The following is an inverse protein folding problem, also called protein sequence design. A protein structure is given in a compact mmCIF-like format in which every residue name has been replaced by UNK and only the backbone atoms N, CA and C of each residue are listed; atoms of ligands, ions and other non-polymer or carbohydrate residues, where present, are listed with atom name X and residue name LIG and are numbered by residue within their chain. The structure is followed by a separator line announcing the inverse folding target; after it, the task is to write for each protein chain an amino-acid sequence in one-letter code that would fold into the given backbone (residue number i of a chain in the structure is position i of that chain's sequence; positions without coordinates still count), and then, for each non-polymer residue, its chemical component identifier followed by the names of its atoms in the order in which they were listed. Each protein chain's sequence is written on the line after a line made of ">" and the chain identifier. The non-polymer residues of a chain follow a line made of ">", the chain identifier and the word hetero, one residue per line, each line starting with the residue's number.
data_IF_374453729108
#
_entry.id   IF_374453729108
#
_cell.length_a   1.000
_cell.length_b   1.000
_cell.length_c   1.000
_cell.angle_alpha   90.00
_cell.angle_beta   90.00
_cell.angle_gamma   90.00
#
_symmetry.space_group_name_H-M   'P 1'
#
loop_
_entity.id
_entity.type
_entity.pdbx_description
1 polymer ?
#
# COMPACT_ATOMS: atom_id res chain seq x y z
N UNK A 1 -25.18 -4.14 10.32
CA UNK A 1 -25.26 -4.52 8.80
C UNK A 1 -23.88 -5.26 8.39
N UNK A 2 -23.78 -6.37 7.54
CA UNK A 2 -22.12 -6.58 7.45
C UNK A 2 -21.90 -5.94 6.22
N UNK A 3 -20.97 -5.35 6.22
CA UNK A 3 -20.10 -4.08 4.76
C UNK A 3 -20.24 -5.43 3.86
N UNK A 4 -20.69 -5.30 2.79
CA UNK A 4 -20.91 -5.96 1.22
C UNK A 4 -19.86 -5.15 0.73
N UNK A 5 -18.75 -5.51 0.84
CA UNK A 5 -17.20 -5.22 0.34
C UNK A 5 -17.68 -5.56 -1.09
N UNK A 6 -17.80 -5.27 -2.73
CA UNK A 6 -17.46 -5.45 -3.48
C UNK A 6 -16.17 -6.55 -3.88
N UNK A 7 -16.33 -7.86 -3.89
CA UNK A 7 -15.12 -8.33 -4.10
C UNK A 7 -14.21 -8.33 -5.01
N UNK A 8 -14.79 -7.56 -6.08
CA UNK A 8 -13.58 -7.08 -7.08
C UNK A 8 -12.62 -5.88 -6.55
N UNK A 9 -12.86 -5.00 -5.45
CA UNK A 9 -12.31 -3.66 -5.03
C UNK A 9 -10.58 -3.54 -5.57
N UNK A 10 -9.77 -5.47 -5.04
CA UNK A 10 -8.63 -5.39 -5.38
C UNK A 10 -8.25 -5.48 -6.63
N UNK A 11 -8.94 -5.54 -7.57
CA UNK A 11 -8.76 -5.88 -8.98
C UNK A 11 -8.46 -4.65 -9.21
N UNK A 12 -8.71 -3.32 -9.09
CA UNK A 12 -8.77 -2.21 -9.77
C UNK A 12 -7.82 -1.59 -8.77
N UNK A 13 -6.65 -1.52 -7.69
CA UNK A 13 -5.79 -1.23 -7.18
C UNK A 13 -4.49 -1.58 -7.91
N UNK A 14 -3.23 -0.69 -7.63
CA UNK A 14 -2.15 -1.11 -7.49
C UNK A 14 -1.00 -1.96 -6.74
N UNK A 15 -0.98 -2.79 -6.81
CA UNK A 15 -0.18 -3.68 -5.99
C UNK A 15 0.99 -2.93 -5.68
N UNK A 16 1.53 -2.41 -4.65
CA UNK A 16 2.93 -2.20 -4.31
C UNK A 16 3.85 -2.29 -3.56
N UNK A 17 3.63 -3.83 -3.70
CA UNK A 17 4.42 -4.92 -2.44
C UNK A 17 6.05 -5.25 -2.59
N UNK A 18 6.22 -5.22 -4.09
CA UNK A 18 7.43 -5.41 -4.90
C UNK A 18 7.85 -4.05 -4.97
N UNK A 19 7.64 -2.80 -4.84
CA UNK A 19 8.07 -1.11 -5.19
C UNK A 19 8.70 -0.70 -4.33
N UNK A 20 10.43 -0.67 -5.09
CA UNK A 20 11.64 -0.37 -3.83
C UNK A 20 11.42 0.58 -2.86
N UNK A 21 10.44 1.40 -2.91
CA UNK A 21 9.92 2.45 -2.38
C UNK A 21 8.85 1.97 -1.28
N UNK A 22 8.27 1.08 -1.04
CA UNK A 22 7.52 0.89 -0.10
C UNK A 22 8.79 -0.04 1.09
N UNK A 23 8.32 -0.14 2.01
CA UNK A 23 9.52 -0.17 3.06
C UNK A 23 8.46 -0.38 4.71
N UNK A 24 8.84 -1.75 5.01
CA UNK A 24 8.29 -1.99 6.41
C UNK A 24 8.82 -1.26 7.50
N UNK A 25 8.58 -1.14 8.95
CA UNK A 25 9.13 -0.75 9.74
C UNK A 25 8.02 -0.96 11.12
N UNK A 26 8.44 -1.15 12.21
CA UNK A 26 7.65 -0.91 13.79
C UNK A 26 8.43 -1.67 14.22
N UNK A 27 8.37 -2.22 15.37
CA UNK A 27 8.85 -3.71 16.50
C UNK A 27 8.64 -5.31 15.58
N UNK A 28 7.79 -5.43 15.37
CA UNK A 28 7.58 -6.27 14.26
C UNK A 28 8.52 -6.52 13.07
N UNK A 29 8.95 -5.28 12.60
CA UNK A 29 9.77 -4.87 11.54
C UNK A 29 11.60 -5.66 12.26
N UNK A 30 11.93 -5.93 13.18
CA UNK A 30 13.32 -5.80 13.19
C UNK A 30 14.56 -4.57 12.90
N UNK A 31 15.16 -5.01 12.77
CA UNK A 31 16.45 -3.46 12.47
C UNK A 31 16.37 -3.71 11.08
N UNK A 32 16.06 -4.56 10.29
CA UNK A 32 16.34 -4.78 8.91
C UNK A 32 14.98 -4.94 8.03
N UNK A 33 14.47 -3.90 8.10
CA UNK A 33 12.99 -3.49 7.01
C UNK A 33 13.00 -4.19 5.72
N UNK A 34 14.06 -4.47 4.76
CA UNK A 34 13.75 -5.15 3.27
C UNK A 34 13.96 -6.81 3.90
N UNK A 35 14.57 -6.76 4.92
CA UNK A 35 14.47 -8.57 5.13
C UNK A 35 13.04 -8.64 5.24
N UNK A 36 12.44 -8.10 6.12
CA UNK A 36 10.93 -8.15 6.30
C UNK A 36 9.93 -7.92 5.13
N UNK A 37 10.55 -6.91 4.28
CA UNK A 37 9.43 -6.59 3.26
C UNK A 37 9.91 -8.00 1.99
N UNK A 38 11.23 -8.45 2.04
CA UNK A 38 11.36 -9.95 1.35
C UNK A 38 10.66 -11.09 2.14
N UNK A 39 10.66 -11.22 3.40
CA UNK A 39 9.87 -12.67 3.98
C UNK A 39 8.18 -12.10 3.55
N UNK A 40 7.49 -10.86 3.76
CA UNK A 40 6.60 -11.14 3.65
C UNK A 40 5.72 -10.47 2.37
N UNK A 41 6.49 -9.94 1.34
CA UNK A 41 5.66 -9.26 0.07
C UNK A 41 6.33 -9.80 -1.50
N UNK A 42 7.42 -10.65 -1.13
CA UNK A 42 8.14 -10.90 -1.84
C UNK A 42 8.39 -12.36 -2.44
N UNK A 43 9.22 -13.33 -1.36
CA UNK A 43 9.23 -14.73 -1.04
C UNK A 43 7.40 -15.06 -0.40
N UNK A 44 7.54 -16.04 -1.28
CA UNK A 44 6.41 -17.04 -1.41
C UNK A 44 7.32 -18.31 -0.06
N UNK A 45 6.46 -18.31 1.28
CA UNK A 45 6.19 -19.28 2.09
C UNK A 45 7.98 -18.81 3.10
N UNK A 46 8.23 -17.75 3.36
CA UNK A 46 8.67 -16.93 4.37
C UNK A 46 7.65 -16.78 5.38
N UNK A 47 7.77 -16.05 6.50
CA UNK A 47 7.04 -15.26 7.42
C UNK A 47 8.01 -14.17 8.78
N UNK A 48 6.92 -13.78 9.37
CA UNK A 48 7.26 -13.37 10.84
C UNK A 48 7.10 -13.88 11.99
N UNK A 49 7.61 -14.17 13.00
CA UNK A 49 6.86 -14.04 14.13
C UNK A 49 7.22 -12.49 14.77
N UNK A 50 5.96 -12.26 15.88
CA UNK A 50 5.90 -11.35 16.53
C UNK A 50 7.43 -11.46 17.55
N UNK A 51 7.99 -10.76 18.17
CA UNK A 51 8.77 -10.78 19.17
C UNK A 51 8.59 -10.83 20.34
N UNK A 52 7.27 -10.79 20.67
CA UNK A 52 6.09 -11.04 21.96
C UNK A 52 4.97 -12.09 21.67
N UNK A 53 4.59 -12.09 22.85
CA UNK A 53 3.34 -13.26 22.79
C UNK A 53 2.22 -11.75 22.74
N UNK A 54 2.09 -10.74 23.11
CA UNK A 54 1.37 -9.49 23.13
C UNK A 54 1.23 -9.77 21.29
N UNK A 55 2.11 -9.71 20.55
CA UNK A 55 1.80 -9.60 18.90
C UNK A 55 3.20 -8.28 19.06
N UNK A 56 2.93 -7.35 17.93
CA UNK A 56 3.45 -6.49 17.56
C UNK A 56 3.14 -5.28 16.28
N UNK A 57 3.49 -4.93 15.68
CA UNK A 57 3.49 -3.52 15.21
C UNK A 57 4.23 -3.41 13.92
N UNK A 58 3.68 -3.47 12.52
CA UNK A 58 4.40 -3.16 11.79
C UNK A 58 3.85 -1.83 11.04
N UNK A 59 4.74 -1.21 10.74
CA UNK A 59 4.44 0.19 10.20
C UNK A 59 4.64 0.12 8.67
N UNK A 60 3.69 0.40 7.72
CA UNK A 60 3.96 0.60 6.11
C UNK A 60 4.30 2.16 5.55
N UNK A 61 5.40 2.41 5.42
CA UNK A 61 5.64 3.65 4.13
C UNK A 61 5.91 3.89 2.83
N UNK A 62 5.03 4.45 1.91
CA UNK A 62 5.16 4.06 0.41
C UNK A 62 6.00 5.40 0.64
N UNK A 63 7.47 5.72 -0.05
CA UNK A 63 7.97 6.72 -0.15
C UNK A 63 7.95 7.08 -1.91
N UNK A 64 8.06 8.46 -2.03
CA UNK A 64 8.61 9.05 -3.42
C UNK A 64 9.61 8.52 -4.05
N UNK A 65 9.59 7.91 -4.83
CA UNK A 65 11.00 7.70 -5.57
C UNK A 65 11.76 9.10 -5.77
N UNK A 66 12.34 9.59 -5.47
CA UNK A 66 13.12 10.91 -5.83
C UNK A 66 14.20 10.60 -6.94
N UNK A 67 13.36 10.71 -8.39
CA UNK A 67 13.89 10.82 -9.70
C UNK A 67 15.06 11.61 -9.43
N UNK A 68 16.40 10.78 -9.39
CA UNK A 68 17.73 11.65 -9.68
C UNK A 68 18.13 12.15 -11.50
N UNK A 69 17.47 13.64 -10.94
CA UNK A 69 17.94 14.71 -11.63
C UNK A 69 19.92 14.46 -11.40
N UNK A 70 20.02 13.60 -11.96
CA UNK A 70 21.67 13.70 -12.24
C UNK A 70 22.23 14.46 -13.02
N UNK A 71 21.91 15.97 -12.65
CA UNK A 71 22.33 17.34 -13.27
C UNK A 71 24.02 16.92 -13.08
N UNK A 72 24.89 16.10 -13.83
CA UNK A 72 26.03 16.08 -14.57
C UNK A 72 27.08 16.93 -14.59
N UNK A 73 27.43 17.72 -13.59
CA UNK A 73 28.40 18.76 -13.53
C UNK A 73 29.58 18.15 -12.79
N UNK A 74 30.77 17.34 -14.00
CA UNK A 74 31.70 17.41 -13.61
C UNK A 74 32.59 17.90 -14.42
N UNK A 75 33.36 19.16 -14.44
CA UNK A 75 33.95 20.53 -14.41
C UNK A 75 35.31 19.48 -14.67
N UNK A 76 36.16 19.59 -15.50
CA UNK A 76 37.33 19.05 -16.35
C UNK A 76 37.74 20.04 -17.80
N UNK A 77 38.18 21.29 -17.28
CA UNK A 77 38.77 22.01 -18.82
C UNK A 77 39.16 21.37 -20.35
N UNK A 78 39.33 22.15 -21.05
CA UNK A 78 39.90 22.76 -21.98
C UNK A 78 40.27 21.61 -23.08
N UNK A 79 39.35 22.93 -23.92
CA UNK A 79 40.00 22.89 -26.16
C UNK A 79 39.28 23.00 -27.07
N UNK A 80 39.03 24.51 -27.97
CA UNK A 80 38.61 23.94 -29.26
C UNK A 80 39.58 24.11 -30.16
N UNK A 81 39.59 24.28 -31.62
CA UNK A 81 38.22 24.60 -32.48
C UNK A 81 38.10 23.71 -33.00
N UNK A 82 37.16 23.12 -34.25
CA UNK A 82 37.30 23.40 -35.62
C UNK A 82 35.64 23.16 -35.55
N UNK A 83 35.14 23.79 -37.17
CA UNK A 83 33.77 23.78 -38.00
C UNK A 83 33.99 23.34 -39.18
N UNK A 84 32.54 22.36 -39.34
CA UNK A 84 31.96 21.63 -40.14
C UNK A 84 31.51 20.23 -40.04
N UNK A 85 30.08 20.41 -40.42
CA UNK A 85 29.24 19.71 -40.79
C UNK A 85 27.81 19.41 -41.06
N UNK A 86 27.07 19.89 -42.02
CA UNK A 86 25.12 20.07 -41.57
C UNK A 86 24.67 18.83 -42.34
N UNK A 87 24.51 17.97 -41.74
CA UNK A 87 23.58 17.45 -41.55
C UNK A 87 21.96 17.17 -41.29
N UNK A 88 21.26 17.35 -41.85
CA UNK A 88 19.78 16.71 -41.67
C UNK A 88 19.59 15.63 -40.86
N UNK A 89 18.45 15.19 -39.81
CA UNK A 89 17.70 14.15 -39.08
C UNK A 89 16.47 14.55 -38.23
N UNK A 90 15.60 15.00 -38.74
CA UNK A 90 14.84 14.10 -37.75
C UNK A 90 13.58 14.84 -36.73
N UNK A 91 12.32 15.29 -36.99
CA UNK A 91 11.73 15.90 -36.47
C UNK A 91 11.22 14.88 -35.67
N UNK A 92 11.42 15.40 -34.34
CA UNK A 92 11.51 14.85 -32.90
C UNK A 92 9.68 14.90 -32.59
N UNK A 93 8.96 13.90 -32.58
CA UNK A 93 7.68 13.82 -32.58
C UNK A 93 7.52 14.15 -30.71
N UNK A 94 6.44 15.22 -30.65
CA UNK A 94 6.03 15.64 -29.51
C UNK A 94 5.42 14.14 -29.11
N UNK A 95 6.33 14.00 -28.06
CA UNK A 95 5.91 12.74 -26.87
C UNK A 95 5.64 13.75 -25.46
N UNK A 96 5.25 14.80 -25.58
CA UNK A 96 4.77 15.93 -24.40
C UNK A 96 3.49 14.70 -23.55
N UNK A 97 3.60 13.70 -23.95
CA UNK A 97 2.58 13.04 -22.91
C UNK A 97 3.19 12.21 -21.55
N UNK A 98 4.74 12.27 -21.93
CA UNK A 98 5.56 11.96 -21.04
C UNK A 98 6.64 12.67 -19.86
N UNK A 99 6.28 14.20 -20.02
CA UNK A 99 6.10 14.59 -18.32
C UNK A 99 5.53 14.16 -17.23
N UNK A 100 6.50 13.21 -16.47
CA UNK A 100 5.93 12.89 -15.30
C UNK A 100 4.53 13.00 -14.76
N UNK A 101 3.84 13.08 -15.06
CA UNK A 101 2.38 13.00 -13.77
C UNK A 101 3.25 12.34 -12.60
N UNK A 102 3.72 13.22 -11.71
CA UNK A 102 3.99 12.68 -10.19
C UNK A 102 2.63 11.91 -9.64
N UNK A 103 2.69 10.82 -10.22
CA UNK A 103 1.03 10.29 -9.01
C UNK A 103 2.00 10.05 -8.14
N UNK A 104 1.95 10.44 -6.84
CA UNK A 104 2.41 10.36 -5.91
C UNK A 104 0.96 8.98 -5.44
N UNK A 105 1.74 8.14 -5.57
CA UNK A 105 0.44 6.25 -4.88
C UNK A 105 0.40 6.85 -3.34
N UNK A 106 -0.85 6.68 -2.89
CA UNK A 106 -1.24 6.57 -1.67
C UNK A 106 -1.83 4.84 -1.21
N UNK A 107 -1.64 4.14 0.09
CA UNK A 107 -1.77 3.27 0.24
C UNK A 107 -3.08 3.43 0.54
N UNK A 108 -4.33 2.09 -0.18
CA UNK A 108 -5.82 2.67 0.20
C UNK A 108 -5.77 1.10 0.63
N UNK A 109 -5.60 0.00 0.95
CA UNK A 109 -5.74 -0.95 1.38
C UNK A 109 -4.86 -1.95 1.44
N UNK A 110 -4.73 -3.04 2.27
CA UNK A 110 -3.80 -4.17 2.58
C UNK A 110 -4.62 -5.62 2.67
N UNK A 111 -3.79 -6.49 2.21
CA UNK A 111 -4.18 -7.75 2.42
C UNK A 111 -3.46 -8.44 3.43
N UNK A 112 -3.63 -9.41 4.23
CA UNK A 112 -2.29 -10.24 5.07
C UNK A 112 -3.48 -11.31 5.31
N UNK A 113 -1.60 -12.62 4.90
CA UNK A 113 -1.96 -13.77 4.88
C UNK A 113 -1.71 -14.16 5.96
N UNK A 114 -2.22 -15.28 6.88
CA UNK A 114 -2.62 -16.07 8.05
C UNK A 114 -2.93 -17.61 8.09
N UNK A 115 -2.16 -18.04 8.68
CA UNK A 115 -2.63 -19.78 8.80
C UNK A 115 -1.99 -19.95 7.84
N UNK A 116 -1.15 -20.19 6.91
CA UNK A 116 -0.61 -20.98 5.71
C UNK A 116 0.56 -21.41 6.34
N UNK A 117 1.43 -21.27 7.58
CA UNK A 117 2.73 -21.71 7.62
C UNK A 117 2.06 -23.17 9.36
N UNK A 118 1.59 -22.60 9.68
CA UNK A 118 0.48 -23.00 10.70
C UNK A 118 -0.64 -22.41 11.21
N UNK A 119 -1.14 -22.86 12.02
CA UNK A 119 -2.65 -22.53 12.58
C UNK A 119 -2.43 -21.97 14.07
N UNK A 120 -1.43 -22.72 14.65
CA UNK A 120 -1.06 -22.73 15.98
C UNK A 120 -0.86 -21.50 16.37
N UNK A 121 -0.11 -20.13 15.77
CA UNK A 121 0.44 -18.87 15.67
C UNK A 121 -0.58 -18.15 15.14
N UNK A 122 -1.63 -18.26 15.16
CA UNK A 122 -2.63 -17.49 14.37
C UNK A 122 -3.14 -16.17 15.49
N UNK A 123 -2.74 -15.17 15.21
CA UNK A 123 -3.51 -14.10 15.89
C UNK A 123 -5.10 -13.99 16.42
N UNK A 124 -5.23 -13.29 17.29
CA UNK A 124 -6.87 -13.44 17.39
C UNK A 124 -7.68 -12.16 16.70
N UNK A 125 -6.93 -11.24 16.69
CA UNK A 125 -6.53 -9.95 16.26
C UNK A 125 -6.00 -8.87 15.39
N UNK A 126 -5.94 -8.62 14.33
CA UNK A 126 -5.03 -7.10 13.71
C UNK A 126 -6.06 -6.15 13.80
N UNK A 127 -5.02 -4.98 14.35
CA UNK A 127 -5.65 -3.80 14.26
C UNK A 127 -5.21 -2.95 13.36
N UNK A 128 -5.71 -2.37 12.16
CA UNK A 128 -5.51 -1.28 10.84
C UNK A 128 -5.83 -0.24 11.40
N UNK A 129 -4.55 0.84 11.69
CA UNK A 129 -5.31 2.07 12.08
C UNK A 129 -5.96 2.63 13.14
N UNK A 130 -5.79 1.83 13.99
CA UNK A 130 -6.78 2.12 15.09
C UNK A 130 -7.90 1.11 15.27
N UNK A 131 -8.31 0.39 14.09
CA UNK A 131 -9.68 -0.54 13.94
C UNK A 131 -9.34 -2.07 13.94
N UNK A 132 -10.07 -2.46 15.01
CA UNK A 132 -9.20 -3.95 15.24
C UNK A 132 -10.86 -4.69 14.68
N UNK A 133 -9.85 -5.79 13.75
CA UNK A 133 -10.54 -6.97 12.93
C UNK A 133 -10.29 -8.29 13.35
N UNK A 134 -11.25 -9.08 13.83
CA UNK A 134 -11.41 -9.98 14.50
C UNK A 134 -11.49 -11.41 13.53
N UNK A 135 -10.23 -12.32 14.01
CA UNK A 135 -9.30 -13.51 13.22
C UNK A 135 -10.70 -15.02 13.72
N UNK A 136 -10.73 -15.38 12.29
CA UNK A 136 -11.44 -16.83 12.41
C UNK A 136 -9.94 -17.68 13.04
N UNK A 137 -10.34 -18.11 14.43
CA UNK A 137 -9.66 -19.38 14.71
C UNK A 137 -9.37 -20.34 13.90
N UNK A 138 -7.93 -21.11 13.48
CA UNK A 138 -7.65 -22.40 12.84
C UNK A 138 -8.36 -22.09 11.55
N UNK A 139 -8.41 -21.12 10.88
CA UNK A 139 -8.48 -21.04 9.79
C UNK A 139 -7.11 -20.10 8.50
N UNK A 140 -6.76 -20.64 7.81
CA UNK A 140 -6.09 -20.41 6.88
C UNK A 140 -6.62 -19.61 5.77
N UNK A 141 -6.57 -18.39 5.90
CA UNK A 141 -7.26 -17.28 4.51
C UNK A 141 -6.36 -15.86 4.31
N UNK A 142 -6.52 -15.35 3.31
CA UNK A 142 -6.21 -14.08 3.26
C UNK A 142 -7.51 -13.35 4.23
N UNK A 143 -6.95 -11.90 4.95
CA UNK A 143 -7.80 -11.44 4.82
C UNK A 143 -7.85 -10.13 4.35
N UNK A 144 -8.88 -9.59 3.85
CA UNK A 144 -8.77 -8.05 2.47
C UNK A 144 -9.10 -7.23 3.74
N UNK A 145 -8.56 -5.97 3.43
CA UNK A 145 -8.67 -5.45 4.30
C UNK A 145 -7.92 -3.83 3.85
N UNK A 146 -9.61 -3.43 3.32
CA UNK A 146 -9.65 -1.96 3.01
C UNK A 146 -9.59 -0.76 3.94
N UNK A 147 -8.83 0.21 3.71
CA UNK A 147 -8.56 1.79 4.01
C UNK A 147 -10.10 2.28 4.15
N UNK A 148 -10.41 3.01 5.31
CA UNK A 148 -11.48 3.68 5.14
C UNK A 148 -10.57 5.22 5.16
N UNK A 149 -11.53 6.27 4.37
CA UNK A 149 -11.27 8.04 3.59
C UNK A 149 -10.41 8.67 5.01
N UNK A 150 -10.70 8.28 6.28
CA UNK A 150 -10.54 9.04 7.68
C UNK A 150 -8.87 8.29 7.82
N UNK A 151 -8.89 6.95 7.76
CA UNK A 151 -7.37 5.98 8.20
C UNK A 151 -6.35 6.49 6.83
N UNK A 152 -6.78 6.71 5.48
CA UNK A 152 -6.30 7.06 4.30
C UNK A 152 -5.81 8.20 4.66
N UNK A 153 -6.79 9.52 4.91
CA UNK A 153 -6.03 10.92 5.42
C UNK A 153 -5.17 10.93 6.33
N UNK A 154 -5.14 9.60 7.60
CA UNK A 154 -4.20 10.14 8.65
C UNK A 154 -3.15 9.22 7.85
N UNK A 155 -2.71 8.34 7.49
CA UNK A 155 -1.46 7.30 6.89
C UNK A 155 -1.16 8.36 5.68
N UNK A 156 -1.93 9.47 5.32
CA UNK A 156 -0.99 10.50 4.13
C UNK A 156 -0.42 11.60 5.46
N UNK A 157 -1.22 11.89 6.72
CA UNK A 157 -0.84 12.94 7.56
C UNK A 157 0.95 12.39 8.19
N UNK A 158 0.48 11.36 8.48
CA UNK A 158 1.13 10.61 9.35
C UNK A 158 2.82 9.98 8.60
N UNK A 159 2.28 9.60 6.91
CA UNK A 159 3.33 8.99 6.35
C UNK A 159 3.54 7.25 6.34
N UNK A 160 2.65 6.86 7.04
CA UNK A 160 2.71 5.32 7.29
C UNK A 160 1.08 4.87 7.74
N UNK A 161 0.85 3.47 7.41
CA UNK A 161 -0.21 2.50 7.35
C UNK A 161 0.27 1.49 9.09
N UNK A 162 -0.20 1.86 9.80
CA UNK A 162 -0.27 0.89 10.69
C UNK A 162 -1.10 -0.32 11.30
N UNK A 163 -0.02 -1.51 11.33
CA UNK A 163 -0.64 -2.79 11.48
C UNK A 163 -0.65 -3.66 12.65
N UNK A 164 -0.99 -3.49 13.58
CA UNK A 164 -0.78 -4.12 15.07
C UNK A 164 -1.45 -5.37 14.83
N UNK A 165 -0.39 -6.35 14.68
CA UNK A 165 -0.86 -7.76 15.24
C UNK A 165 -0.79 -8.02 16.70
N UNK A 166 -1.98 -8.23 16.88
CA UNK A 166 -2.59 -8.97 18.51
C UNK A 166 -2.02 -10.17 18.76
N UNK A 167 -2.19 -10.62 20.69
CA UNK A 167 -1.86 -11.95 20.69
C UNK A 167 -2.54 -12.76 19.90
N UNK A 168 -1.56 -14.34 19.81
CA UNK A 168 -2.05 -15.18 19.75
C UNK A 168 -3.45 -15.85 20.19
N UNK A 169 -4.27 -16.85 19.25
CA UNK A 169 -5.61 -17.70 19.96
C UNK A 169 -4.36 -18.67 21.06
N UNK A 170 -3.64 -19.06 21.20
CA UNK A 170 -2.86 -19.72 22.25
C UNK A 170 -1.88 -18.54 22.65
N UNK A 171 -2.31 -18.07 23.83
CA UNK A 171 -1.41 -17.12 24.73
C UNK A 171 -0.16 -17.28 25.01
N UNK A 172 0.61 -18.88 24.75
CA UNK A 172 1.95 -18.79 25.10
C UNK A 172 2.62 -19.00 23.74
N UNK A 173 1.85 -18.86 22.65
CA UNK A 173 2.47 -18.53 21.56
C UNK A 173 2.59 -17.06 21.10
N UNK A 174 3.77 -16.63 20.31
CA UNK A 174 4.03 -15.62 19.69
C UNK A 174 3.51 -15.50 18.39
N UNK A 175 2.41 -14.64 18.07
CA UNK A 175 1.75 -14.31 16.53
C UNK A 175 2.67 -14.70 15.44
N UNK A 176 2.07 -15.43 14.35
CA UNK A 176 3.15 -15.18 13.34
C UNK A 176 1.87 -14.66 12.26
N UNK A 177 2.99 -13.81 11.11
CA UNK A 177 2.68 -13.48 9.82
C UNK A 177 3.12 -14.26 8.78
N UNK A 178 2.02 -14.56 7.50
CA UNK A 178 2.50 -15.43 6.08
C UNK A 178 3.28 -14.15 5.31
N UNK A 179 2.33 -13.30 4.78
CA UNK A 179 2.51 -12.49 4.06
C UNK A 179 1.56 -11.24 3.88
N UNK A 180 1.89 -10.12 3.83
CA UNK A 180 1.51 -8.83 3.51
C UNK A 180 1.51 -8.41 2.18
N UNK A 181 0.45 -7.94 1.43
CA UNK A 181 -0.05 -7.11 0.20
C UNK A 181 -0.24 -5.74 0.34
N UNK A 182 0.42 -5.14 0.14
CA UNK A 182 0.22 -3.37 -0.13
C UNK A 182 -0.85 -2.61 -1.16
N UNK A 183 -1.91 -2.23 -1.13
CA UNK A 183 -2.44 -1.37 -2.21
C UNK A 183 -2.96 -0.07 -2.38
N UNK A 184 -2.37 0.20 -3.33
CA UNK A 184 -2.54 1.68 -3.52
C UNK A 184 -2.85 2.57 -4.83
N UNK A 185 -3.08 3.57 -4.94
CA UNK A 185 -3.87 4.70 -6.05
C UNK A 185 -3.17 5.71 -6.04
N UNK A 186 -3.68 6.31 -7.08
CA UNK A 186 -3.05 7.82 -7.78
C UNK A 186 -3.16 8.81 -6.02
N UNK A 187 -2.79 9.94 -5.66
CA UNK A 187 -3.23 10.68 -5.34
C UNK A 187 -4.50 11.81 -5.63
N UNK A 188 -4.90 11.93 -6.72
CA UNK A 188 -5.37 12.47 -8.06
C UNK A 188 -6.78 11.68 -8.02
N UNK A 189 -6.95 10.52 -7.65
CA UNK A 189 -8.03 9.98 -7.76
C UNK A 189 -8.67 9.47 -6.72
N UNK A 190 -8.14 10.20 -5.49
CA UNK A 190 -8.70 10.48 -4.05
C UNK A 190 -9.76 11.89 -3.69
N UNK A 191 -10.21 11.96 -3.63
CA UNK A 191 -11.07 13.79 -3.77
C UNK A 191 -10.72 14.20 -2.61
N UNK A 192 -10.93 13.36 -1.83
CA UNK A 192 -11.20 13.51 -0.33
C UNK A 192 -9.85 13.93 0.16
N UNK A 193 -8.92 13.48 -0.10
CA UNK A 193 -7.31 14.31 0.08
C UNK A 193 -7.80 16.27 -0.47
N UNK A 194 -8.21 16.04 -0.94
CA UNK A 194 -7.68 17.76 -1.57
C UNK A 194 -8.90 18.75 -0.59
N UNK A 195 -8.57 19.62 -0.15
CA UNK A 195 -8.92 20.70 0.39
C UNK A 195 -10.02 21.49 -0.06
N UNK A 196 -10.28 21.30 -1.53
CA UNK A 196 -11.73 22.33 -2.02
C UNK A 196 -12.32 21.49 -2.42
N UNK A 197 -12.50 19.81 -2.07
CA UNK A 197 -13.50 19.11 -2.48
C UNK A 197 -14.48 19.74 -1.89
N UNK A 198 -15.57 20.64 -2.02
CA UNK A 198 -17.02 20.99 -1.36
C UNK A 198 -18.06 19.56 -1.94
N UNK A 199 -18.95 19.76 -0.97
CA UNK A 199 -19.69 18.12 -1.27
C UNK A 199 -20.77 18.57 -1.76
N UNK A 200 -20.21 19.09 -3.01
CA UNK A 200 -21.34 19.83 -3.74
C UNK A 200 -21.93 18.58 -5.17
N UNK A 201 -21.85 16.81 -4.78
CA UNK A 201 -21.86 16.39 -6.07
C UNK A 201 -22.49 14.64 -4.83
N UNK A 202 -22.77 15.10 -3.91
CA UNK A 202 -23.18 14.01 -3.00
C UNK A 202 -24.52 13.53 -3.36
N UNK A 203 -25.38 13.88 -4.43
CA UNK A 203 -26.77 13.62 -4.93
C UNK A 203 -27.08 12.37 -5.95
N UNK A 204 -25.91 12.59 -6.58
CA UNK A 204 -26.31 11.65 -8.09
C UNK A 204 -25.60 9.92 -7.67
N UNK A 205 -26.15 9.12 -6.69
CA UNK A 205 -26.67 7.79 -7.08
C UNK A 205 -27.84 7.31 -5.42
N UNK A 206 -28.47 7.67 -5.59
CA UNK A 206 -30.07 6.86 -4.88
C UNK A 206 -30.96 6.87 -5.52
N UNK A 207 -30.66 6.16 -6.29
CA UNK A 207 -32.11 5.81 -6.98
C UNK A 207 -32.00 4.18 -7.49
N UNK A 208 -31.94 3.16 -6.50
CA UNK A 208 -32.69 1.93 -6.95
C UNK A 208 -34.00 1.24 -6.75
N UNK A 209 -34.38 1.01 -7.30
CA UNK A 209 -36.04 0.71 -6.94
C UNK A 209 -36.65 -0.31 -6.57
N UNK A 210 -37.41 0.70 -5.44
CA UNK A 210 -38.56 -0.83 -5.31
C UNK A 210 -39.40 -0.34 -5.53
N UNK A 211 -40.09 -1.36 -6.63
CA UNK A 211 -41.56 -1.41 -6.40
C UNK A 211 -42.41 -3.15 -7.10
N UNK A 212 -42.07 -3.83 -6.28
CA UNK A 212 -42.80 -5.30 -6.04
C UNK A 212 -43.57 -5.54 -4.79
N UNK A 213 -45.00 -6.07 -5.06
CA UNK A 213 -46.21 -6.72 -3.78
C UNK A 213 -46.33 -5.28 -3.17
N UNK A 214 -47.93 -5.14 -3.52
CA UNK A 214 -48.88 -5.49 -2.78
C UNK A 214 -49.59 -6.52 -3.49
N UNK A 215 -50.72 -7.33 -2.74
CA UNK A 215 -51.77 -7.97 -3.22
C UNK A 215 -53.07 -7.09 -3.31
#
# INVERSE_FOLDING_TARGET
>A
TKPCFPLTIFEKLVNVSTMDELKFGGDGASDEPDVIKRKLSISNGEFIISPGVSGCTLTVTLRESANNEQDGKSDKGKASPSLESTALRTIKKNDDAAAACHKKLVIVAVRVLLGSTTTDYLPKSINVMGRPITLAQGVKRWYDIPLTDEEIMIGVRSDFVSLSIGPAFDSSNNPLVDAVEVYALPRDDMHFLHPNYSSANADATSSCNDESSQR
#
